data_IF_141634100042
#
_entry.id   IF_141634100042
#
_cell.length_a   1.000
_cell.length_b   1.000
_cell.length_c   1.000
_cell.angle_alpha   90.00
_cell.angle_beta   90.00
_cell.angle_gamma   90.00
#
_symmetry.space_group_name_H-M   'P 1'
#
loop_
_entity.id
_entity.type
_entity.pdbx_description
1 polymer ?
#
# COMPACT_ATOMS: atom_id res chain seq x y z
N UNK A 1 7.53 35.41 13.81
CA UNK A 1 6.14 36.26 13.73
C UNK A 1 5.58 35.61 12.30
N UNK A 2 4.52 35.04 12.63
CA UNK A 2 3.22 34.48 13.08
C UNK A 2 2.81 33.15 13.23
N UNK A 3 3.14 31.69 13.87
CA UNK A 3 2.40 31.28 13.96
C UNK A 3 0.58 30.97 13.27
N UNK A 4 0.43 29.92 12.55
CA UNK A 4 -0.65 29.44 12.23
C UNK A 4 -0.59 27.73 12.56
N UNK A 5 -0.56 27.04 13.86
CA UNK A 5 -1.30 25.94 14.08
C UNK A 5 -2.75 26.12 14.46
N UNK A 6 -3.13 25.41 13.26
CA UNK A 6 -4.52 24.85 13.63
C UNK A 6 -4.27 23.62 13.81
N UNK A 7 -4.76 23.41 15.25
CA UNK A 7 -4.37 21.62 15.58
C UNK A 7 -5.90 21.12 15.78
N UNK A 8 -6.04 20.53 14.58
CA UNK A 8 -7.25 18.86 15.44
C UNK A 8 -6.03 18.47 15.81
N UNK A 9 -6.19 18.55 17.45
CA UNK A 9 -5.56 17.87 18.29
C UNK A 9 -6.45 16.79 18.39
N UNK A 10 -7.08 15.82 17.40
CA UNK A 10 -7.24 14.39 17.86
C UNK A 10 -5.72 13.49 19.00
N UNK A 11 -7.07 14.07 20.01
CA UNK A 11 -5.90 13.62 21.47
C UNK A 11 -5.63 12.08 21.54
N UNK A 12 -4.55 11.90 20.52
CA UNK A 12 -4.42 10.31 20.15
C UNK A 12 -4.17 9.83 21.73
N UNK A 13 -4.21 8.67 22.33
CA UNK A 13 -4.48 7.82 23.54
C UNK A 13 -2.48 8.02 23.96
N UNK A 14 -2.26 8.06 24.89
CA UNK A 14 -0.98 8.08 25.27
C UNK A 14 -1.07 6.35 24.90
N UNK A 15 0.95 5.98 24.49
CA UNK A 15 1.46 5.16 24.00
C UNK A 15 0.71 3.68 25.21
N UNK A 16 1.02 4.16 26.35
CA UNK A 16 0.74 3.19 27.34
C UNK A 16 -0.39 3.11 27.67
N UNK A 17 -1.27 3.71 27.55
CA UNK A 17 -2.82 3.74 27.35
C UNK A 17 -3.35 2.83 26.40
N UNK A 18 -2.79 3.04 25.18
CA UNK A 18 -3.44 2.37 23.82
C UNK A 18 -3.12 0.69 24.37
N UNK A 19 -1.92 0.36 24.63
CA UNK A 19 -1.67 -0.81 24.76
C UNK A 19 -2.42 -1.28 25.97
N UNK A 20 -2.34 -0.56 27.15
CA UNK A 20 -3.42 -1.25 28.18
C UNK A 20 -4.75 -1.63 27.88
N UNK A 21 -5.45 -0.57 26.71
CA UNK A 21 -6.84 -0.82 26.05
C UNK A 21 -6.54 -2.00 25.09
N UNK A 22 -5.66 -2.20 24.15
CA UNK A 22 -5.67 -3.40 23.61
C UNK A 22 -5.32 -4.58 24.07
N UNK A 23 -4.60 -4.37 25.61
CA UNK A 23 -4.88 -5.55 26.48
C UNK A 23 -6.09 -6.05 26.66
N UNK A 24 -6.91 -5.38 27.06
CA UNK A 24 -7.58 -5.25 28.06
C UNK A 24 -9.48 -5.70 27.24
N UNK A 25 -8.81 -5.24 25.88
CA UNK A 25 -9.35 -5.68 24.03
C UNK A 25 -9.47 -6.70 23.95
N UNK A 26 -8.43 -7.25 23.90
CA UNK A 26 -8.26 -8.99 23.71
C UNK A 26 -8.43 -9.79 24.60
N UNK A 27 -8.31 -9.45 26.13
CA UNK A 27 -8.82 -10.90 27.18
C UNK A 27 -9.99 -10.47 27.53
N UNK A 28 -10.90 -9.01 27.32
CA UNK A 28 -12.70 -9.11 27.68
C UNK A 28 -13.51 -9.40 26.39
N UNK A 29 -14.55 -9.79 26.81
CA UNK A 29 -15.49 -10.47 25.67
C UNK A 29 -16.57 -9.32 25.48
N UNK A 30 -15.72 -8.16 25.44
CA UNK A 30 -15.74 -6.75 24.57
C UNK A 30 -15.85 -7.29 22.79
N UNK A 31 -16.81 -8.33 22.43
CA UNK A 31 -17.06 -8.65 21.74
C UNK A 31 -17.59 -7.92 20.58
N UNK A 32 -19.22 -7.18 20.82
CA UNK A 32 -20.03 -6.22 20.34
C UNK A 32 -18.82 -5.03 19.88
N UNK A 33 -18.68 -4.74 20.20
CA UNK A 33 -17.71 -3.36 20.54
C UNK A 33 -16.77 -3.35 19.31
N UNK A 34 -16.18 -4.84 19.46
CA UNK A 34 -15.14 -4.99 18.01
C UNK A 34 -15.62 -5.36 17.26
N UNK A 35 -16.78 -6.51 16.88
CA UNK A 35 -17.50 -6.20 15.79
C UNK A 35 -18.06 -5.06 15.21
N UNK A 36 -18.46 -3.87 16.01
CA UNK A 36 -19.19 -2.72 15.29
C UNK A 36 -18.08 -1.98 14.73
N UNK A 37 -16.66 -1.81 15.30
CA UNK A 37 -15.34 -1.44 14.45
C UNK A 37 -14.76 -1.95 13.34
N UNK A 38 -15.29 -3.69 13.36
CA UNK A 38 -14.76 -4.15 12.27
C UNK A 38 -15.72 -3.85 10.78
N UNK A 39 -16.43 -3.39 10.86
CA UNK A 39 -17.85 -3.36 9.71
C UNK A 39 -17.92 -4.87 8.92
N UNK A 40 -18.45 -4.33 7.94
CA UNK A 40 -18.51 -5.60 6.98
C UNK A 40 -17.60 -6.71 6.38
N UNK A 41 -16.93 -5.91 6.11
CA UNK A 41 -15.13 -6.26 5.75
C UNK A 41 -13.65 -5.91 5.93
N UNK A 42 -12.66 -5.94 5.32
CA UNK A 42 -11.16 -5.20 5.61
C UNK A 42 -10.87 -5.79 3.72
N UNK A 43 -10.21 -4.54 3.18
CA UNK A 43 -9.05 -4.47 2.23
C UNK A 43 -8.10 -4.60 2.43
N UNK A 44 -7.23 -5.56 2.66
CA UNK A 44 -5.55 -5.29 3.40
C UNK A 44 -4.93 -5.09 1.64
N UNK A 45 -3.70 -4.43 2.23
CA UNK A 45 -2.96 -3.78 1.20
C UNK A 45 -1.21 -4.39 1.70
N UNK A 46 -0.99 -5.14 0.64
CA UNK A 46 0.65 -5.96 0.64
C UNK A 46 1.42 -4.98 -0.65
N UNK A 47 2.61 -4.64 -0.64
CA UNK A 47 3.72 -4.77 -1.80
C UNK A 47 4.13 -5.49 -1.85
N UNK A 48 4.90 -6.43 -1.22
CA UNK A 48 5.94 -7.27 -1.95
C UNK A 48 5.72 -8.50 -0.34
N UNK A 49 6.30 -9.33 -1.21
CA UNK A 49 6.00 -10.92 -0.46
C UNK A 49 7.45 -11.44 -0.98
N UNK A 50 8.39 -12.05 0.45
CA UNK A 50 9.59 -11.73 0.17
C UNK A 50 10.50 -13.20 0.77
N UNK A 51 11.46 -13.90 0.23
CA UNK A 51 11.90 -14.95 0.88
C UNK A 51 13.02 -15.02 1.68
N UNK A 52 12.94 -13.97 2.57
CA UNK A 52 14.15 -13.95 3.35
C UNK A 52 14.35 -14.50 4.32
N UNK A 53 14.86 -16.03 4.44
CA UNK A 53 15.53 -16.46 5.34
C UNK A 53 16.65 -15.94 6.19
N UNK A 54 17.37 -14.58 5.96
CA UNK A 54 18.03 -13.87 6.83
C UNK A 54 17.85 -12.97 7.03
N UNK A 55 16.64 -12.22 7.73
CA UNK A 55 16.17 -10.93 8.17
C UNK A 55 15.96 -11.10 9.70
N UNK A 56 17.54 -11.17 10.54
CA UNK A 56 17.60 -11.01 12.19
C UNK A 56 17.30 -9.71 12.31
N UNK A 57 16.24 -8.79 12.24
CA UNK A 57 15.94 -7.61 12.87
C UNK A 57 14.69 -7.74 13.95
N UNK A 58 14.85 -7.81 14.82
CA UNK A 58 14.06 -7.38 15.90
C UNK A 58 13.38 -5.43 15.91
N UNK A 59 12.02 -5.56 15.97
CA UNK A 59 11.53 -4.27 15.50
C UNK A 59 12.73 -3.01 16.35
N UNK A 60 12.95 -1.89 15.04
CA UNK A 60 14.07 -1.19 15.67
C UNK A 60 15.59 -0.89 15.55
N UNK A 61 15.91 -2.53 15.00
CA UNK A 61 17.27 -2.75 14.98
C UNK A 61 17.97 -1.68 13.61
N UNK A 62 18.53 -0.12 14.72
CA UNK A 62 19.11 0.42 13.68
C UNK A 62 20.41 0.23 13.48
N UNK A 63 20.71 -1.16 13.50
CA UNK A 63 22.25 -1.58 13.38
C UNK A 63 22.23 -2.09 11.70
N UNK A 64 21.19 -2.18 10.79
CA UNK A 64 20.54 -2.58 9.33
C UNK A 64 19.91 -1.07 8.22
N UNK A 65 20.94 -0.68 7.82
CA UNK A 65 20.07 0.12 7.08
C UNK A 65 18.86 -0.54 6.06
N UNK A 66 17.66 -0.58 6.46
CA UNK A 66 16.60 -1.06 5.28
C UNK A 66 15.46 -0.12 5.69
N UNK A 67 15.34 1.32 4.84
CA UNK A 67 14.40 2.22 5.30
C UNK A 67 13.08 1.22 4.21
N UNK A 68 12.93 0.51 3.78
CA UNK A 68 11.40 0.03 2.81
C UNK A 68 10.89 -1.32 3.40
N UNK A 69 11.45 -1.76 4.18
CA UNK A 69 11.10 -3.05 5.46
C UNK A 69 9.64 -3.11 5.69
N UNK A 70 9.33 -2.08 5.79
CA UNK A 70 7.61 -1.79 5.78
C UNK A 70 6.88 -2.22 4.82
N UNK A 71 7.22 -2.50 3.64
CA UNK A 71 7.03 -2.62 2.07
C UNK A 71 6.96 -3.82 2.08
N UNK A 72 7.42 -4.62 2.59
CA UNK A 72 7.79 -6.39 2.33
C UNK A 72 7.33 -7.92 3.63
N UNK A 73 6.21 -8.48 3.21
CA UNK A 73 6.32 -9.42 4.21
C UNK A 73 6.52 -10.54 3.69
N UNK A 74 7.79 -11.52 5.01
CA UNK A 74 8.35 -12.78 4.67
C UNK A 74 7.29 -13.83 4.03
N UNK A 75 7.33 -14.46 2.96
CA UNK A 75 6.60 -15.75 2.51
C UNK A 75 5.75 -16.41 3.41
N UNK A 76 6.28 -16.99 4.82
CA UNK A 76 6.29 -18.01 5.52
C UNK A 76 4.98 -16.94 6.73
N UNK A 77 5.37 -15.67 6.44
CA UNK A 77 4.20 -15.18 7.30
C UNK A 77 2.81 -14.53 6.56
N UNK A 78 3.31 -14.68 5.53
CA UNK A 78 2.25 -14.40 4.25
C UNK A 78 1.00 -15.93 4.36
N UNK A 79 1.93 -17.35 4.17
CA UNK A 79 1.43 -18.28 4.34
C UNK A 79 0.30 -18.42 5.85
N UNK A 80 0.53 -18.18 6.87
CA UNK A 80 0.29 -18.38 8.02
C UNK A 80 -1.09 -16.99 7.35
N UNK A 81 -0.81 -15.94 7.63
CA UNK A 81 -1.73 -14.99 7.23
C UNK A 81 -2.93 -15.37 6.06
N UNK A 82 -2.84 -16.31 5.01
CA UNK A 82 -3.50 -16.57 4.05
C UNK A 82 -4.38 -18.28 4.81
N UNK A 83 -3.64 -18.67 5.37
CA UNK A 83 -4.20 -19.84 6.50
C UNK A 83 -5.32 -18.99 7.34
N UNK A 84 -4.95 -18.31 8.22
CA UNK A 84 -6.23 -17.49 9.00
C UNK A 84 -7.06 -17.04 8.49
N UNK A 85 -6.87 -16.25 7.23
CA UNK A 85 -8.23 -15.40 5.95
C UNK A 85 -9.14 -16.97 5.47
N UNK A 86 -8.50 -18.22 5.20
CA UNK A 86 -9.41 -18.78 4.64
C UNK A 86 -10.26 -20.11 6.03
N UNK A 87 -9.12 -20.10 7.31
CA UNK A 87 -10.22 -20.58 8.37
C UNK A 87 -11.43 -19.44 9.19
N UNK A 88 -10.75 -18.40 9.13
CA UNK A 88 -11.64 -17.27 9.64
C UNK A 88 -12.69 -16.48 9.63
N UNK A 89 -11.85 -16.14 8.26
CA UNK A 89 -12.95 -15.09 7.23
C UNK A 89 -13.17 -15.74 6.08
N UNK A 90 -14.28 -14.88 5.18
CA UNK A 90 -14.90 -14.96 4.17
C UNK A 90 -13.60 -14.14 3.15
N UNK A 91 -12.92 -14.73 2.10
CA UNK A 91 -12.32 -14.30 1.44
C UNK A 91 -12.85 -13.75 0.10
N UNK A 92 -12.65 -12.92 -0.23
CA UNK A 92 -13.70 -12.19 -1.55
C UNK A 92 -12.41 -11.59 -2.47
N UNK A 93 -12.69 -11.11 -3.94
CA UNK A 93 -12.26 -10.82 -4.86
C UNK A 93 -12.54 -9.27 -4.61
N UNK A 94 -11.96 -8.11 -4.84
CA UNK A 94 -12.16 -6.75 -5.12
C UNK A 94 -13.82 -6.88 -5.86
N UNK A 95 -13.93 -7.23 -7.03
CA UNK A 95 -15.02 -7.28 -7.88
C UNK A 95 -16.16 -7.67 -7.36
N UNK A 96 -16.02 -8.19 -5.65
CA UNK A 96 -17.62 -8.58 -5.02
C UNK A 96 -17.95 -7.58 -3.96
N UNK A 97 -16.70 -6.33 -3.67
CA UNK A 97 -17.09 -5.02 -3.46
C UNK A 97 -18.04 -4.39 -3.33
N UNK A 98 -18.30 -3.93 -4.63
CA UNK A 98 -19.89 -3.33 -4.42
C UNK A 98 -21.14 -4.05 -3.93
N UNK A 99 -21.05 -5.63 -4.13
CA UNK A 99 -22.22 -6.00 -3.74
C UNK A 99 -22.37 -6.40 -2.26
N UNK A 100 -20.74 -5.92 -1.42
CA UNK A 100 -20.11 -6.45 -0.12
C UNK A 100 -20.91 -5.06 0.44
N UNK A 101 -20.50 -3.66 -0.02
CA UNK A 101 -21.74 -2.42 0.31
C UNK A 101 -22.49 -2.00 0.28
N UNK A 102 -22.84 -2.43 -0.99
CA UNK A 102 -24.61 -2.42 -1.01
C UNK A 102 -25.30 -3.65 -0.22
N UNK A 103 -24.52 -4.44 0.45
CA UNK A 103 -25.22 -5.41 1.71
C UNK A 103 -26.02 -6.56 0.57
N UNK A 104 -25.59 -7.00 -0.46
CA UNK A 104 -26.24 -8.07 -1.12
C UNK A 104 -25.09 -9.32 -0.83
N UNK A 105 -24.47 -9.16 -0.57
CA UNK A 105 -23.49 -10.16 -0.11
C UNK A 105 -22.93 -9.78 0.75
N UNK A 106 -23.23 -10.37 2.05
CA UNK A 106 -22.89 -10.55 3.68
C UNK A 106 -22.62 -11.81 4.26
N UNK A 107 -22.00 -11.66 5.45
CA UNK A 107 -21.42 -12.91 5.90
C UNK A 107 -21.66 -12.47 7.45
N UNK A 108 -21.65 -13.70 8.79
CA UNK A 108 -21.42 -13.75 9.66
C UNK A 108 -20.15 -13.59 10.01
N UNK A 109 -18.93 -14.36 9.48
CA UNK A 109 -17.47 -14.01 9.54
C UNK A 109 -17.31 -12.57 8.30
N UNK A 110 -16.46 -11.91 8.97
CA UNK A 110 -15.39 -10.97 7.98
C UNK A 110 -15.30 -10.92 6.72
N UNK A 111 -16.08 -10.36 5.97
CA UNK A 111 -15.27 -10.29 4.56
C UNK A 111 -13.86 -9.92 4.87
N UNK A 112 -12.56 -10.33 3.54
CA UNK A 112 -11.46 -9.65 3.53
C UNK A 112 -11.46 -10.00 2.13
N UNK A 113 -10.29 -8.96 1.29
CA UNK A 113 -10.33 -8.78 0.16
C UNK A 113 -8.45 -8.56 0.55
N UNK A 114 -7.76 -9.30 -0.32
CA UNK A 114 -6.23 -9.23 -0.05
C UNK A 114 -5.77 -8.34 -1.80
N UNK A 115 -4.80 -7.10 -1.76
CA UNK A 115 -4.29 -6.51 -2.58
C UNK A 115 -2.98 -5.79 -2.72
N UNK A 116 -2.42 -6.28 -3.36
CA UNK A 116 -1.08 -5.65 -3.75
C UNK A 116 -0.73 -4.28 -4.27
N UNK A 117 0.17 -3.59 -3.92
CA UNK A 117 0.57 -2.64 -5.15
C UNK A 117 2.06 -2.59 -5.83
N UNK A 118 2.09 -2.12 -7.07
CA UNK A 118 3.27 -1.49 -7.81
C UNK A 118 3.21 -2.52 -8.93
N UNK A 119 2.94 -3.85 -8.68
CA UNK A 119 3.66 -4.87 -9.76
C UNK A 119 4.53 -5.24 -9.55
N UNK A 120 5.06 -5.60 -8.37
CA UNK A 120 5.81 -6.44 -8.14
C UNK A 120 5.98 -8.00 -9.01
N UNK A 121 7.31 -8.34 -9.26
CA UNK A 121 7.64 -9.81 -9.51
C UNK A 121 6.97 -10.93 -8.53
N UNK A 122 7.58 -10.62 -7.30
CA UNK A 122 7.30 -11.76 -6.49
C UNK A 122 5.77 -11.80 -5.80
N UNK A 123 4.63 -11.06 -6.27
CA UNK A 123 3.43 -11.33 -6.36
C UNK A 123 3.15 -11.99 -7.14
N UNK A 124 3.12 -12.82 -8.68
CA UNK A 124 3.34 -13.60 -9.17
C UNK A 124 4.60 -15.20 -8.52
N UNK A 125 5.33 -14.82 -8.51
CA UNK A 125 6.47 -16.25 -7.73
C UNK A 125 6.20 -16.81 -6.50
N UNK A 126 5.76 -15.44 -5.66
CA UNK A 126 5.09 -15.90 -4.38
C UNK A 126 4.22 -16.14 -3.56
N UNK A 127 3.28 -14.70 -3.75
CA UNK A 127 2.26 -14.16 -3.01
C UNK A 127 1.27 -15.26 -4.42
N UNK A 128 1.02 -15.89 -5.38
CA UNK A 128 -0.05 -16.19 -6.03
C UNK A 128 0.26 -17.54 -5.28
N UNK A 129 1.25 -18.57 -5.46
CA UNK A 129 1.29 -20.07 -4.71
C UNK A 129 0.70 -20.10 -3.74
N UNK A 130 0.77 -19.01 -3.30
CA UNK A 130 0.69 -19.20 -1.47
C UNK A 130 -0.50 -18.81 -1.36
N UNK A 131 -1.73 -17.55 -2.17
CA UNK A 131 -2.55 -17.48 -2.20
C UNK A 131 -3.54 -19.01 -2.97
N UNK A 132 -3.13 -19.32 -3.88
CA UNK A 132 -3.93 -20.52 -4.21
C UNK A 132 -3.38 -21.89 -3.27
N UNK A 133 -2.97 -22.10 -2.22
CA UNK A 133 -3.15 -23.19 -0.72
C UNK A 133 -3.88 -22.90 -0.39
N UNK A 134 -4.84 -21.61 0.04
CA UNK A 134 -5.90 -21.60 0.79
C UNK A 134 -7.12 -20.88 -0.24
N UNK A 135 -7.05 -20.80 -1.24
CA UNK A 135 -8.08 -20.78 -2.23
C UNK A 135 -8.50 -18.87 -2.18
N UNK A 136 -7.76 -18.16 -1.74
CA UNK A 136 -7.93 -16.53 -1.56
C UNK A 136 -7.46 -15.79 -2.78
N UNK A 137 -8.27 -15.10 -3.19
CA UNK A 137 -8.48 -14.07 -3.80
C UNK A 137 -7.26 -13.20 -4.10
N UNK A 138 -6.56 -12.57 -4.89
CA UNK A 138 -5.74 -11.51 -4.88
C UNK A 138 -6.03 -10.09 -5.86
N UNK A 139 -5.55 -9.37 -5.87
CA UNK A 139 -5.64 -8.32 -7.03
C UNK A 139 -4.44 -6.98 -6.97
N UNK A 140 -4.17 -6.86 -8.08
CA UNK A 140 -2.75 -6.20 -8.29
C UNK A 140 -2.77 -4.99 -8.93
N UNK A 141 -2.69 -4.08 -8.52
CA UNK A 141 -3.07 -3.01 -9.14
C UNK A 141 -1.33 -2.46 -9.44
N UNK A 142 -1.53 -2.24 -10.85
CA UNK A 142 -0.39 -2.25 -11.81
C UNK A 142 0.00 -0.65 -12.10
N UNK A 143 1.82 -0.14 -11.66
CA UNK A 143 2.10 0.86 -12.13
C UNK A 143 2.68 0.51 -13.57
N UNK A 144 2.15 1.19 -14.71
CA UNK A 144 2.53 0.44 -15.96
C UNK A 144 3.76 0.82 -16.72
N UNK A 145 4.29 1.60 -16.12
CA UNK A 145 5.79 2.12 -16.38
C UNK A 145 6.82 1.38 -15.99
N UNK A 146 6.22 0.77 -14.45
CA UNK A 146 7.09 -0.11 -13.94
C UNK A 146 7.16 -1.31 -14.94
N UNK A 147 6.45 -1.77 -15.47
CA UNK A 147 6.31 -2.60 -16.10
C UNK A 147 7.20 -3.07 -17.28
N UNK A 148 6.71 -1.53 -17.95
CA UNK A 148 7.05 -1.41 -19.64
C UNK A 148 8.51 -0.92 -19.04
N UNK A 149 9.11 -0.82 -18.07
CA UNK A 149 10.72 -0.20 -18.20
C UNK A 149 11.02 1.27 -18.43
N UNK A 150 9.77 1.71 -18.56
CA UNK A 150 9.87 3.72 -18.90
C UNK A 150 10.33 4.21 -17.51
N UNK A 151 10.22 3.84 -16.76
CA UNK A 151 10.28 4.58 -14.90
C UNK A 151 10.89 3.34 -14.08
N UNK A 152 11.87 3.90 -13.29
CA UNK A 152 12.15 3.29 -12.25
C UNK A 152 11.21 3.69 -10.62
N UNK A 153 11.52 2.69 -9.80
CA UNK A 153 11.11 3.54 -8.43
C UNK A 153 11.94 4.21 -7.38
N UNK A 154 11.54 5.33 -7.49
CA UNK A 154 12.78 6.14 -6.95
C UNK A 154 13.17 6.23 -5.58
N UNK A 155 12.16 5.58 -4.65
CA UNK A 155 12.72 4.93 -3.60
C UNK A 155 13.30 3.81 -3.38
N UNK A 156 13.49 3.27 -4.26
CA UNK A 156 14.37 2.13 -4.32
C UNK A 156 15.75 2.03 -4.66
N UNK A 157 15.67 3.11 -5.73
CA UNK A 157 16.89 3.33 -6.21
C UNK A 157 17.70 4.31 -5.74
N UNK A 158 17.22 5.36 -4.70
CA UNK A 158 17.80 6.32 -3.65
C UNK A 158 18.33 5.23 -2.76
N UNK A 159 17.30 4.18 -1.80
CA UNK A 159 17.85 3.18 -0.79
C UNK A 159 18.82 2.76 -1.26
N UNK A 160 19.54 2.04 -2.71
CA UNK A 160 20.37 1.46 -3.50
C UNK A 160 21.94 2.58 -3.01
N UNK A 161 21.40 4.02 -3.80
CA UNK A 161 22.94 4.76 -3.68
C UNK A 161 23.09 4.51 -2.39
N UNK A 162 22.46 5.08 -1.65
CA UNK A 162 22.67 5.62 0.34
C UNK A 162 23.38 4.30 0.56
N UNK A 163 22.61 2.74 0.02
CA UNK A 163 23.34 1.73 0.88
C UNK A 163 25.07 1.18 0.15
N UNK A 164 25.18 1.89 -1.04
CA UNK A 164 26.48 1.49 -1.85
C UNK A 164 27.33 2.57 -1.50
N UNK A 165 27.14 4.01 -1.13
CA UNK A 165 27.96 4.92 -1.10
C UNK A 165 28.46 5.28 0.17
N UNK A 166 29.69 6.15 0.01
CA UNK A 166 30.35 6.81 1.17
C UNK A 166 29.92 7.91 1.50
N UNK A 167 29.42 8.82 0.90
CA UNK A 167 28.28 9.75 0.45
C UNK A 167 27.41 10.37 -0.65
N UNK A 168 27.04 11.05 -0.46
CA UNK A 168 25.44 11.26 -1.58
C UNK A 168 25.78 13.13 -1.86
N UNK A 169 25.50 13.31 -3.02
CA UNK A 169 25.77 14.92 -3.19
C UNK A 169 24.70 15.25 -3.54
N UNK A 170 23.69 16.19 -3.23
CA UNK A 170 22.25 16.58 -3.68
C UNK A 170 22.02 18.09 -3.08
N UNK A 171 21.65 18.99 -4.29
CA UNK A 171 21.08 19.93 -3.93
C UNK A 171 22.80 21.28 -3.34
N UNK A 172 23.90 20.53 -4.09
CA UNK A 172 24.87 20.67 -4.29
C UNK A 172 25.54 21.17 -2.42
N UNK A 173 24.33 20.20 -1.38
CA UNK A 173 25.32 19.84 -0.71
C UNK A 173 25.72 18.21 -0.49
N UNK A 174 26.52 17.90 0.44
CA UNK A 174 27.68 16.44 0.88
C UNK A 174 26.95 15.71 1.88
N UNK A 175 26.33 15.02 1.68
CA UNK A 175 25.73 14.05 2.63
C UNK A 175 26.65 12.23 2.97
N UNK A 176 27.00 12.40 4.38
CA UNK A 176 28.07 11.45 4.47
C UNK A 176 27.28 10.00 4.67
N UNK A 177 27.35 8.84 4.12
CA UNK A 177 27.04 7.89 4.14
C UNK A 177 28.05 6.35 4.50
N UNK A 178 28.67 6.20 5.47
CA UNK A 178 29.92 5.71 6.11
C UNK A 178 29.29 4.72 7.25
N UNK A 179 28.14 5.47 7.92
CA UNK A 179 27.35 4.54 9.07
C UNK A 179 26.02 4.05 8.52
N UNK A 180 25.57 3.39 9.21
CA UNK A 180 24.09 2.98 9.01
C UNK A 180 23.10 4.16 9.47
N UNK A 181 23.62 4.85 10.99
CA UNK A 181 22.81 6.22 11.10
C UNK A 181 23.16 7.66 10.22
N UNK A 182 24.15 7.18 9.49
CA UNK A 182 24.51 8.54 8.75
C UNK A 182 23.26 7.95 7.52
N UNK A 183 23.66 6.89 6.95
CA UNK A 183 22.77 5.70 5.93
C UNK A 183 21.04 7.03 6.52
N UNK A 184 20.74 6.30 7.33
CA UNK A 184 19.33 6.62 7.74
C UNK A 184 19.22 8.29 7.33
N UNK A 185 19.84 8.57 8.19
CA UNK A 185 19.95 10.60 8.04
C UNK A 185 19.82 11.06 6.66
N UNK A 186 20.55 10.40 6.03
CA UNK A 186 20.84 10.79 4.77
C UNK A 186 19.65 10.82 3.61
N UNK A 187 19.16 9.34 3.85
CA UNK A 187 17.75 8.61 3.70
C UNK A 187 16.73 9.75 4.02
N UNK A 188 16.35 9.52 4.94
CA UNK A 188 15.24 10.66 5.45
C UNK A 188 15.50 11.60 4.49
N UNK A 189 16.28 12.45 4.46
CA UNK A 189 16.32 13.91 4.07
C UNK A 189 16.15 14.06 2.52
N UNK A 190 16.45 12.77 2.10
CA UNK A 190 16.16 13.01 0.48
C UNK A 190 14.90 12.21 0.21
N UNK A 191 14.75 11.59 0.86
CA UNK A 191 13.05 11.02 0.80
C UNK A 191 12.09 12.05 0.93
N UNK A 192 12.70 12.57 1.80
CA UNK A 192 11.31 14.11 2.33
C UNK A 192 11.42 14.66 1.38
N UNK A 193 12.69 14.91 0.29
CA UNK A 193 12.86 16.26 -0.86
C UNK A 193 11.92 15.20 -2.28
N UNK A 194 12.23 14.14 -2.20
CA UNK A 194 11.41 13.32 -3.62
C UNK A 194 9.80 13.07 -3.01
N UNK A 195 9.47 13.41 -2.34
CA UNK A 195 8.13 13.18 -1.62
C UNK A 195 7.46 14.59 -2.22
N UNK A 196 8.21 15.68 -2.11
CA UNK A 196 7.63 16.62 -1.91
C UNK A 196 8.07 17.23 -3.61
N UNK A 197 8.36 16.58 -4.28
CA UNK A 197 8.84 16.88 -5.84
C UNK A 197 8.16 16.13 -6.69
N UNK A 198 7.62 16.72 -7.90
CA UNK A 198 6.81 16.34 -8.87
C UNK A 198 7.36 15.33 -9.72
N UNK A 199 6.97 14.37 -10.40
CA UNK A 199 7.41 13.00 -11.00
C UNK A 199 8.75 13.85 -11.92
N UNK A 200 8.32 14.34 -13.16
CA UNK A 200 9.71 15.43 -13.45
C UNK A 200 11.19 15.66 -12.55
N UNK A 201 10.85 16.19 -11.42
CA UNK A 201 11.76 16.57 -10.65
C UNK A 201 12.22 15.67 -9.49
N UNK A 202 11.44 14.34 -9.50
CA UNK A 202 12.05 12.93 -9.03
C UNK A 202 12.81 12.66 -9.93
N UNK A 203 12.72 12.42 -11.25
CA UNK A 203 13.71 12.20 -12.60
C UNK A 203 14.86 12.67 -12.69
N UNK A 204 15.18 14.28 -12.30
CA UNK A 204 15.89 14.87 -12.27
C UNK A 204 16.49 14.73 -10.77
N UNK A 205 15.77 14.37 -9.91
CA UNK A 205 16.61 14.23 -8.68
C UNK A 205 17.16 12.91 -8.75
N UNK A 206 17.32 11.94 -9.14
CA UNK A 206 17.64 10.56 -9.70
C UNK A 206 18.85 10.89 -10.64
N UNK A 207 18.95 11.51 -11.22
CA UNK A 207 20.13 11.91 -12.07
C UNK A 207 21.59 12.45 -11.73
N UNK A 208 20.66 13.54 -10.62
CA UNK A 208 21.60 13.99 -9.74
C UNK A 208 22.74 13.59 -8.47
N UNK A 209 21.55 12.54 -7.94
CA UNK A 209 22.75 11.36 -6.95
C UNK A 209 22.90 10.13 -8.29
N UNK A 210 22.77 10.25 -9.64
CA UNK A 210 23.60 9.44 -9.93
C UNK A 210 22.79 8.21 -9.75
N UNK A 211 21.27 8.20 -9.86
CA UNK A 211 20.31 6.80 -9.75
C UNK A 211 19.92 6.90 -10.99
N UNK A 212 20.52 5.67 -11.93
CA UNK A 212 19.85 4.70 -13.09
C UNK A 212 19.21 3.49 -12.69
N UNK A 213 18.21 3.15 -12.85
CA UNK A 213 17.71 1.71 -12.92
C UNK A 213 18.45 0.76 -14.10
N UNK A 214 19.23 0.17 -13.96
CA UNK A 214 19.17 -1.11 -14.97
C UNK A 214 18.39 -1.86 -15.61
N UNK A 215 18.57 -2.20 -17.06
CA UNK A 215 17.34 -3.29 -17.01
C UNK A 215 17.08 -4.22 -16.51
N UNK A 216 18.54 -5.26 -16.24
CA UNK A 216 18.65 -6.19 -15.48
C UNK A 216 17.91 -6.20 -14.32
N UNK A 217 17.84 -4.72 -13.14
CA UNK A 217 17.60 -4.42 -12.04
C UNK A 217 15.75 -4.72 -11.76
N UNK A 218 15.38 -3.90 -13.43
CA UNK A 218 14.17 -4.08 -13.53
C UNK A 218 13.15 -5.01 -13.31
N UNK A 219 13.94 -5.76 -14.06
CA UNK A 219 13.54 -7.29 -14.37
C UNK A 219 13.68 -8.43 -13.22
N UNK A 220 14.43 -8.26 -12.31
CA UNK A 220 14.35 -8.81 -10.95
C UNK A 220 12.90 -8.44 -10.45
N UNK A 221 12.72 -7.32 -10.42
CA UNK A 221 12.06 -6.69 -9.23
C UNK A 221 10.59 -6.80 -9.98
N UNK A 222 10.07 -6.18 -11.47
CA UNK A 222 9.16 -5.97 -11.43
C UNK A 222 8.12 -7.07 -12.45
N UNK A 223 7.17 -7.23 -12.49
CA UNK A 223 6.47 -8.00 -13.43
C UNK A 223 6.93 -7.51 -14.90
N UNK A 224 6.75 -8.32 -16.32
CA UNK A 224 6.41 -8.30 -17.70
C UNK A 224 5.41 -8.25 -17.83
N UNK A 225 5.08 -7.44 -19.12
CA UNK A 225 4.06 -7.61 -19.62
C UNK A 225 3.23 -9.22 -19.96
N UNK A 226 4.07 -10.44 -20.08
CA UNK A 226 3.83 -11.93 -20.15
C UNK A 226 2.83 -11.74 -18.89
N UNK A 227 4.04 -11.72 -17.55
CA UNK A 227 3.56 -12.51 -16.34
C UNK A 227 2.02 -11.41 -15.74
N UNK A 228 2.34 -10.27 -16.28
CA UNK A 228 0.76 -9.40 -16.11
C UNK A 228 -0.59 -10.21 -17.07
N UNK A 229 -0.27 -10.32 -18.06
CA UNK A 229 -1.19 -11.36 -18.90
C UNK A 229 -1.66 -12.51 -18.20
N UNK A 230 -0.65 -13.39 -17.44
CA UNK A 230 -0.60 -14.82 -17.09
C UNK A 230 -1.14 -14.43 -15.98
N UNK A 231 -1.23 -13.42 -14.73
CA UNK A 231 -1.74 -12.91 -13.75
C UNK A 231 -3.26 -12.66 -14.08
N UNK A 232 -4.01 -12.38 -15.56
CA UNK A 232 -5.00 -11.39 -15.34
C UNK A 232 -6.14 -12.93 -15.74
N UNK A 233 -5.46 -13.68 -16.57
CA UNK A 233 -5.82 -15.10 -16.79
C UNK A 233 -6.18 -15.67 -15.54
N UNK A 234 -5.44 -15.85 -14.60
CA UNK A 234 -5.72 -16.33 -13.35
C UNK A 234 -7.20 -16.50 -12.45
N UNK A 235 -8.08 -17.29 -12.49
CA UNK A 235 -9.76 -17.16 -11.83
C UNK A 235 -9.28 -16.38 -10.12
N UNK A 236 -8.11 -16.40 -9.56
CA UNK A 236 -8.12 -15.88 -8.34
C UNK A 236 -7.56 -14.58 -8.34
N UNK A 237 -7.00 -13.89 -9.55
CA UNK A 237 -6.37 -12.69 -9.65
C UNK A 237 -7.61 -11.66 -10.35
N UNK A 238 -7.53 -10.50 -9.59
CA UNK A 238 -7.82 -8.90 -10.45
C UNK A 238 -6.91 -7.74 -10.57
N UNK A 239 -6.43 -7.78 -12.20
CA UNK A 239 -5.88 -6.68 -12.13
C UNK A 239 -6.47 -5.43 -11.87
N UNK A 240 -5.58 -4.28 -11.09
CA UNK A 240 -6.15 -2.97 -11.39
C UNK A 240 -5.34 -1.80 -11.82
N UNK A 241 -5.45 -0.75 -11.73
CA UNK A 241 -4.13 0.40 -12.28
C UNK A 241 -3.54 1.23 -11.19
N UNK A 242 -2.70 1.55 -11.38
CA UNK A 242 -1.79 2.12 -10.22
C UNK A 242 -0.83 3.69 -10.74
N UNK A 243 -1.73 4.33 -12.07
CA UNK A 243 -0.70 4.90 -12.48
C UNK A 243 0.47 4.53 -13.36
N UNK A 244 1.08 5.58 -14.34
CA UNK A 244 1.74 4.92 -15.08
C UNK A 244 3.15 5.24 -14.93
N UNK A 245 3.17 6.05 -13.64
CA UNK A 245 4.68 7.05 -13.25
C UNK A 245 4.64 6.46 -11.54
N UNK A 246 3.60 6.23 -10.67
CA UNK A 246 3.67 6.10 -9.42
C UNK A 246 4.15 7.35 -8.64
N UNK A 247 3.26 8.87 -9.39
CA UNK A 247 3.96 10.06 -8.44
C UNK A 247 3.52 9.92 -7.49
N UNK A 248 3.04 11.18 -6.23
CA UNK A 248 2.98 11.67 -5.57
C UNK A 248 1.42 12.59 -6.17
N UNK A 249 0.50 11.84 -6.81
CA UNK A 249 -0.22 12.91 -7.03
C UNK A 249 -0.89 14.60 -6.87
N UNK A 250 -1.15 14.28 -5.36
CA UNK A 250 -0.89 15.99 -4.52
C UNK A 250 -0.20 17.02 -4.96
N UNK A 251 1.34 16.84 -5.33
CA UNK A 251 1.99 17.20 -5.94
C UNK A 251 1.73 18.07 -7.69
N UNK A 252 1.10 16.94 -8.48
CA UNK A 252 0.39 17.31 -9.52
C UNK A 252 -0.36 18.01 -10.07
N UNK A 253 -0.11 18.32 -11.42
CA UNK A 253 -1.45 19.18 -11.93
C UNK A 253 -2.51 18.43 -11.96
N UNK A 254 -3.64 19.13 -11.97
CA UNK A 254 -5.02 18.20 -11.91
C UNK A 254 -5.39 17.56 -13.34
N UNK A 255 -4.63 17.97 -14.54
CA UNK A 255 -4.60 17.68 -16.11
C UNK A 255 -3.39 16.68 -15.82
N UNK A 256 -1.83 16.53 -15.71
CA UNK A 256 -1.26 15.38 -15.07
C UNK A 256 -1.83 14.41 -14.21
N UNK A 257 -2.90 14.59 -13.28
CA UNK A 257 -3.35 13.43 -11.91
C UNK A 257 -4.44 12.65 -13.25
N UNK A 258 -4.95 13.13 -14.21
CA UNK A 258 -6.11 12.76 -15.03
C UNK A 258 -5.14 12.01 -16.03
N UNK A 259 -4.44 12.58 -16.77
CA UNK A 259 -3.42 11.66 -17.82
C UNK A 259 -2.50 10.26 -17.35
N UNK A 260 -1.87 10.36 -15.84
CA UNK A 260 -1.65 9.28 -15.34
C UNK A 260 -2.57 8.69 -14.77
N UNK A 261 -3.76 8.39 -14.26
CA UNK A 261 -4.80 7.74 -14.17
C UNK A 261 -5.24 6.90 -15.54
N UNK A 262 -5.65 7.99 -16.33
CA UNK A 262 -5.96 7.36 -17.64
C UNK A 262 -5.51 6.84 -18.71
N UNK A 263 -3.91 7.17 -18.62
CA UNK A 263 -3.10 6.17 -19.91
C UNK A 263 -2.75 5.05 -19.11
N UNK A 264 -2.86 4.73 -17.59
CA UNK A 264 -2.40 3.48 -16.81
C UNK A 264 -3.28 2.19 -17.34
N UNK A 265 -5.00 3.13 -17.10
CA UNK A 265 -5.90 2.04 -17.54
C UNK A 265 -5.80 1.67 -18.74
N UNK A 266 -5.86 2.69 -20.04
CA UNK A 266 -5.94 2.44 -21.37
C UNK A 266 -4.51 1.72 -22.21
N UNK A 267 -3.54 1.51 -21.20
CA UNK A 267 -2.39 0.80 -21.44
C UNK A 267 -2.47 -1.14 -21.12
N UNK A 268 -3.72 -1.40 -19.67
CA UNK A 268 -3.55 -2.36 -19.46
C UNK A 268 -4.83 -3.24 -20.18
N UNK A 269 -5.62 -2.15 -20.26
CA UNK A 269 -6.93 -2.80 -21.36
C UNK A 269 -6.30 -3.26 -22.94
N UNK A 270 -5.28 -2.07 -23.21
CA UNK A 270 -4.81 -2.78 -24.81
C UNK A 270 -3.55 -4.00 -24.53
N UNK A 271 -3.31 -4.37 -23.33
CA UNK A 271 -2.23 -5.09 -22.96
C UNK A 271 -3.40 -7.03 -22.79
N UNK A 272 -4.85 -6.51 -22.41
CA UNK A 272 -5.15 -7.33 -21.28
C UNK A 272 -6.22 -7.81 -22.03
N UNK A 273 -6.74 -6.76 -22.90
CA UNK A 273 -8.26 -6.89 -23.78
C UNK A 273 -9.36 -7.20 -23.08
N UNK A 274 -9.19 -6.84 -21.58
CA UNK A 274 -11.04 -6.52 -20.56
C UNK A 274 -10.27 -5.37 -19.97
N UNK A 275 -12.07 -4.63 -19.64
CA UNK A 275 -12.05 -3.57 -18.98
C UNK A 275 -11.50 -3.59 -17.84
N UNK A 276 -10.44 -2.31 -17.44
CA UNK A 276 -10.06 -2.06 -16.06
C UNK A 276 -10.71 -1.06 -15.11
N UNK A 277 -11.65 -1.66 -14.10
CA UNK A 277 -12.81 -0.91 -13.31
C UNK A 277 -12.10 -0.58 -11.42
N UNK A 278 -10.94 -1.04 -11.39
CA UNK A 278 -10.61 -0.71 -10.01
C UNK A 278 -9.23 -0.09 -9.97
N UNK A 279 -8.88 1.11 -9.23
CA UNK A 279 -7.91 2.16 -9.21
C UNK A 279 -7.03 2.11 -7.26
N UNK A 280 -5.60 2.02 -7.62
CA UNK A 280 -5.30 2.55 -5.92
C UNK A 280 -4.54 3.82 -6.41
N UNK A 281 -4.41 4.76 -5.28
CA UNK A 281 -3.99 5.74 -5.51
C UNK A 281 -2.24 5.48 -5.21
N UNK A 282 -1.36 6.19 -5.70
CA UNK A 282 0.19 5.64 -4.92
C UNK A 282 0.01 6.49 -3.31
N UNK A 283 0.74 5.95 -2.97
CA UNK A 283 1.03 6.25 -1.36
C UNK A 283 -0.63 6.52 -0.59
N UNK A 284 -1.35 7.03 -1.44
CA UNK A 284 -3.00 7.01 -0.69
C UNK A 284 -3.23 7.76 0.58
N UNK A 285 -2.27 8.40 0.98
CA UNK A 285 -2.50 8.64 2.51
C UNK A 285 -3.69 10.18 2.57
N UNK A 286 -3.42 10.53 3.55
CA UNK A 286 -4.81 12.19 3.09
C UNK A 286 -3.56 13.31 2.60
N UNK A 287 -2.31 13.26 2.68
CA UNK A 287 -1.60 14.11 1.89
C UNK A 287 -1.26 13.41 0.33
N UNK A 288 -1.42 12.28 -0.05
CA UNK A 288 -0.99 11.72 -1.26
C UNK A 288 -2.68 11.96 -2.13
N UNK A 289 -3.41 11.63 -1.28
CA UNK A 289 -5.01 11.88 -2.08
C UNK A 289 -6.18 12.61 -1.32
N UNK A 290 -6.74 13.83 -2.43
CA UNK A 290 -7.22 14.51 -1.93
C UNK A 290 -9.03 14.49 -2.32
N UNK A 291 -9.86 15.54 -2.37
CA UNK A 291 -10.91 15.72 -3.03
C UNK A 291 -10.94 15.77 -4.81
N UNK A 292 -9.95 15.93 -4.84
CA UNK A 292 -9.08 16.36 -6.46
C UNK A 292 -8.73 15.13 -7.26
N UNK A 293 -8.17 14.20 -6.65
CA UNK A 293 -7.80 12.76 -7.06
C UNK A 293 -9.25 12.18 -6.99
N UNK A 294 -9.91 12.11 -6.21
CA UNK A 294 -11.24 11.51 -6.11
C UNK A 294 -12.36 11.93 -6.77
N UNK A 295 -12.39 13.17 -7.32
CA UNK A 295 -13.18 13.84 -8.54
C UNK A 295 -12.60 13.02 -10.15
N UNK A 296 -11.19 13.36 -10.24
CA UNK A 296 -10.53 12.56 -11.02
C UNK A 296 -10.97 11.59 -11.61
N UNK A 297 -10.85 10.35 -10.40
CA UNK A 297 -11.16 8.99 -10.31
C UNK A 297 -12.61 8.51 -10.91
N UNK A 298 -13.71 9.39 -10.27
CA UNK A 298 -15.41 9.25 -10.49
C UNK A 298 -15.25 9.70 -12.26
N UNK A 299 -14.53 10.79 -12.61
CA UNK A 299 -14.97 11.97 -14.12
C UNK A 299 -14.35 10.58 -14.77
N UNK A 300 -13.33 9.60 -14.61
CA UNK A 300 -13.13 8.13 -15.73
C UNK A 300 -13.94 6.98 -15.52
N UNK A 301 -14.48 7.12 -14.54
CA UNK A 301 -15.97 6.12 -14.47
C UNK A 301 -14.80 4.49 -13.35
N UNK A 302 -13.78 4.82 -12.83
CA UNK A 302 -13.58 3.93 -12.22
C UNK A 302 -15.04 3.18 -11.74
N UNK A 303 -14.74 2.33 -10.93
CA UNK A 303 -15.99 1.24 -10.24
C UNK A 303 -15.55 1.67 -8.87
N UNK A 304 -14.45 1.45 -8.12
CA UNK A 304 -13.76 1.42 -6.76
C UNK A 304 -12.46 1.86 -6.80
N UNK A 305 -12.22 3.01 -6.12
CA UNK A 305 -10.64 3.52 -6.00
C UNK A 305 -10.05 3.79 -4.44
N UNK A 306 -8.93 3.12 -4.28
CA UNK A 306 -7.99 2.56 -2.72
C UNK A 306 -7.25 3.58 -2.48
N UNK A 307 -7.59 4.20 -1.36
CA UNK A 307 -6.59 5.04 -0.41
C UNK A 307 -5.59 3.95 0.86
N UNK A 308 -5.00 3.90 1.32
CA UNK A 308 -3.81 3.49 2.13
C UNK A 308 -4.44 4.50 3.53
N UNK A 309 -5.48 4.83 4.38
CA UNK A 309 -6.11 5.30 4.71
C UNK A 309 -6.66 4.28 5.58
N UNK A 310 -6.27 3.28 6.85
CA UNK A 310 -6.23 2.97 7.68
C UNK A 310 -7.64 2.44 7.80
N UNK A 311 -8.69 1.51 7.85
CA UNK A 311 -9.76 1.72 7.90
C UNK A 311 -10.20 0.03 7.27
N UNK A 312 -11.58 0.11 8.64
CA UNK A 312 -12.13 -1.15 7.68
C UNK A 312 -13.61 -0.50 6.74
N UNK A 313 -14.40 -1.53 6.17
CA UNK A 313 -15.02 -1.09 5.29
C UNK A 313 -16.77 -1.14 5.58
N UNK A 314 -17.53 -0.65 5.39
CA UNK A 314 -18.94 -0.05 5.28
C UNK A 314 -19.85 0.23 4.99
N UNK A 315 -21.05 -0.59 4.64
CA UNK A 315 -22.18 0.11 4.05
C UNK A 315 -22.50 1.28 3.15
N UNK A 316 -21.90 2.55 4.19
CA UNK A 316 -21.73 4.05 4.10
C UNK A 316 -20.86 3.84 2.94
N UNK A 317 -19.73 3.39 2.86
CA UNK A 317 -18.65 3.69 1.79
C UNK A 317 -19.01 3.19 0.31
N UNK A 318 -20.57 2.90 0.00
CA UNK A 318 -21.20 3.14 -0.83
C UNK A 318 -21.02 4.44 -1.33
N UNK A 319 -21.25 5.50 -1.27
CA UNK A 319 -21.25 6.68 -1.06
C UNK A 319 -19.88 7.45 -1.36
N UNK A 320 -18.64 6.56 -1.15
CA UNK A 320 -17.38 6.75 -0.82
C UNK A 320 -16.47 5.71 -2.25
N UNK A 321 -17.28 5.32 -3.15
CA UNK A 321 -16.58 3.86 -3.53
C UNK A 321 -15.33 4.15 -4.26
N UNK A 322 -14.91 5.81 -4.81
CA UNK A 322 -13.67 6.37 -5.01
C UNK A 322 -12.60 6.59 -3.54
N UNK A 323 -12.73 6.33 -2.87
CA UNK A 323 -12.27 6.59 -1.49
C UNK A 323 -11.80 5.28 -0.57
N UNK A 324 -12.08 3.99 -0.84
CA UNK A 324 -12.34 3.06 -0.24
C UNK A 324 -10.81 3.34 0.82
N UNK A 325 -10.90 3.03 2.41
CA UNK A 325 -9.46 2.51 3.21
C UNK A 325 -9.04 0.95 2.81
N UNK A 326 -8.06 0.87 3.16
CA UNK A 326 -7.17 -0.43 3.18
C UNK A 326 -6.39 -0.31 4.55
N UNK A 327 -6.43 -1.52 5.10
CA UNK A 327 -5.15 -1.96 6.03
C UNK A 327 -4.31 -2.52 5.49
N UNK A 328 -2.93 -1.56 5.31
CA UNK A 328 -1.88 -1.97 5.43
C UNK A 328 -0.80 -3.26 5.70
N UNK A 329 -0.71 -4.09 5.57
CA UNK A 329 -0.22 -5.30 6.20
C UNK A 329 1.68 -5.03 5.99
N UNK A 330 2.39 -5.02 6.99
CA UNK A 330 4.18 -4.71 6.76
C UNK A 330 4.92 -6.00 7.31
N UNK A 331 6.43 -5.61 7.50
CA UNK A 331 6.73 -6.92 7.68
C UNK A 331 7.08 -7.32 9.53
N UNK A 332 6.47 -6.21 9.90
CA UNK A 332 5.81 -6.27 11.27
C UNK A 332 4.75 -7.15 11.90
N UNK A 333 3.97 -7.37 11.21
CA UNK A 333 2.95 -7.87 11.02
C UNK A 333 2.95 -9.86 11.17
N UNK A 334 3.48 -10.11 12.26
CA UNK A 334 3.22 -11.37 12.78
C UNK A 334 1.48 -11.83 12.99
N UNK A 335 1.16 -13.07 12.89
CA UNK A 335 -0.24 -13.50 13.09
C UNK A 335 -1.09 -12.90 14.21
N UNK A 336 -0.40 -12.71 15.37
CA UNK A 336 -0.91 -11.93 16.26
C UNK A 336 -1.53 -10.90 16.11
N UNK A 337 -0.36 -9.45 15.60
CA UNK A 337 -0.98 -8.21 15.69
C UNK A 337 -2.05 -7.91 13.74
N UNK A 338 -1.73 -8.93 13.31
CA UNK A 338 -2.38 -9.21 11.92
C UNK A 338 -4.13 -9.47 12.86
N UNK A 339 -4.33 -10.45 13.20
CA UNK A 339 -5.34 -10.63 13.91
C UNK A 339 -6.08 -9.57 15.08
N UNK A 340 -5.27 -9.01 15.40
CA UNK A 340 -5.59 -7.53 16.28
C UNK A 340 -6.24 -6.71 14.80
N UNK A 341 -5.13 -6.07 13.68
CA UNK A 341 -5.57 -5.43 12.75
C UNK A 341 -6.91 -5.93 12.33
N UNK A 342 -7.06 -6.96 11.62
CA UNK A 342 -8.81 -7.79 11.53
C UNK A 342 -10.03 -7.51 12.12
N UNK A 343 -9.64 -7.27 13.46
CA UNK A 343 -10.69 -7.20 14.59
C UNK A 343 -11.58 -6.21 15.25
N UNK A 344 -11.39 -4.88 14.44
CA UNK A 344 -11.18 -3.32 14.84
C UNK A 344 -10.71 -2.95 16.22
N UNK A 345 -10.03 -3.85 16.82
CA UNK A 345 -9.36 -3.27 18.06
C UNK A 345 -8.40 -2.24 17.74
N UNK A 346 -7.39 -2.14 16.47
CA UNK A 346 -6.79 -1.16 16.12
C UNK A 346 -7.24 -0.39 15.56
N UNK A 347 -8.54 -0.13 15.19
CA UNK A 347 -9.44 1.21 15.10
C UNK A 347 -10.14 1.91 16.05
N UNK A 348 -10.52 0.80 17.21
CA UNK A 348 -10.23 1.99 18.62
C UNK A 348 -9.77 2.32 19.28
N UNK A 349 -8.49 2.19 19.24
CA UNK A 349 -7.23 2.91 19.74
C UNK A 349 -6.83 4.05 19.02
N UNK A 350 -6.69 3.98 17.42
CA UNK A 350 -6.33 5.18 16.76
C UNK A 350 -7.32 6.27 16.51
N UNK A 351 -8.77 6.00 16.34
CA UNK A 351 -9.85 7.13 16.39
C UNK A 351 -10.98 5.93 17.08
N UNK A 352 -11.44 6.09 18.23
CA UNK A 352 -12.46 6.08 19.01
C UNK A 352 -13.93 6.70 19.14
N UNK A 353 -13.91 7.57 17.77
CA UNK A 353 -15.31 8.03 17.92
C UNK A 353 -15.14 8.58 16.43
N UNK A 354 -14.44 8.23 15.24
CA UNK A 354 -14.59 7.91 14.09
C UNK A 354 -14.50 6.63 13.22
N UNK A 355 -15.12 6.00 13.04
CA UNK A 355 -15.22 4.28 12.54
C UNK A 355 -14.97 4.20 11.09
N UNK A 356 -15.46 5.34 10.04
CA UNK A 356 -15.56 5.60 8.67
C UNK A 356 -14.27 6.30 8.57
N UNK A 357 -14.21 5.43 7.68
CA UNK A 357 -12.71 6.25 7.15
C UNK A 357 -12.97 6.76 5.57
N UNK A 358 -13.33 8.27 5.52
CA UNK A 358 -13.48 8.81 4.42
C UNK A 358 -12.34 10.00 3.49
N UNK A 359 -12.67 10.63 2.87
CA UNK A 359 -11.93 11.69 2.45
C UNK A 359 -11.49 12.48 3.43
#
# INVERSE_FOLDING_TARGET
MTDLRYPVLRRSLPRSFKDLVKKVLESYPLSPLRKWYRGVGSVLMYHRITDYKNFHTSWGDSSVFQPHLGLSVNAERFREQMRYISQHCIPVPISDLDAVLAGEKSSKKPLVAVTFDDGYKDNLTLALPIAEEFQVPISIFVTTGFVSRTVGPWWLLLEDVVRNSKSVTFGGEVFDCKSVTEKQQTFLSLDRAFRHATGEEQQRYLREIGAEPTESYLESLYLDWSEVKRLAEHSLVTIGAHTVTHPLLSQESRRIVRDEMLHSREVLEENLLHPIKYFAYPFGDRLACGNREIEVASELNFAIAFTTRSGHIFPDHVRHAMALPRITVDYFDDLPRFRRKLSGVESITSDPFHRIVTT
#
